data_IF_710562643074
#
_entry.id   IF_710562643074
#
_cell.length_a   1.000
_cell.length_b   1.000
_cell.length_c   1.000
_cell.angle_alpha   90.00
_cell.angle_beta   90.00
_cell.angle_gamma   90.00
#
_symmetry.space_group_name_H-M   'P 1'
#
loop_
_entity.id
_entity.type
_entity.pdbx_description
1 polymer ?
#
# COMPACT_ATOMS: atom_id res chain seq x y z
N UNK A 1 2.39 -3.28 -32.13
CA UNK A 1 2.49 -4.75 -31.59
C UNK A 1 1.22 -4.54 -30.44
N UNK A 2 0.13 -5.79 -30.49
CA UNK A 2 -0.81 -6.17 -29.81
C UNK A 2 -0.51 -7.02 -28.57
N UNK A 3 -0.89 -5.98 -27.85
CA UNK A 3 -0.54 -7.79 -26.65
C UNK A 3 -1.79 -8.50 -26.83
N UNK A 4 -1.46 -9.97 -26.61
CA UNK A 4 -2.59 -11.05 -26.58
C UNK A 4 -3.51 -10.74 -25.22
N UNK A 5 -4.59 -10.92 -25.35
CA UNK A 5 -5.59 -10.97 -24.01
C UNK A 5 -5.05 -11.92 -22.89
N UNK A 6 -4.23 -12.95 -23.03
CA UNK A 6 -3.65 -13.31 -22.01
C UNK A 6 -2.75 -12.57 -21.11
N UNK A 7 -2.06 -11.47 -22.15
CA UNK A 7 -0.97 -10.57 -21.35
C UNK A 7 -1.68 -9.15 -20.99
N UNK A 8 -2.94 -8.56 -21.61
CA UNK A 8 -3.48 -7.48 -20.69
C UNK A 8 -4.77 -7.60 -20.91
N UNK A 9 -5.44 -7.40 -19.87
CA UNK A 9 -6.74 -7.81 -19.29
C UNK A 9 -7.38 -6.45 -18.68
N UNK A 10 -8.82 -6.00 -18.93
CA UNK A 10 -9.46 -4.94 -18.59
C UNK A 10 -10.47 -5.97 -17.13
N UNK A 11 -10.38 -5.18 -16.10
CA UNK A 11 -11.70 -5.79 -14.83
C UNK A 11 -12.28 -4.20 -15.01
N UNK A 12 -13.87 -4.27 -15.37
CA UNK A 12 -14.41 -3.33 -15.64
C UNK A 12 -15.35 -3.59 -14.03
N UNK A 13 -15.45 -2.93 -13.32
CA UNK A 13 -16.57 -2.62 -12.02
C UNK A 13 -17.74 -2.31 -12.34
N UNK A 14 -19.00 -2.92 -11.64
CA UNK A 14 -20.34 -2.32 -11.91
C UNK A 14 -20.61 -0.67 -10.92
N UNK A 15 -19.65 -0.78 -9.87
CA UNK A 15 -19.98 0.45 -9.08
C UNK A 15 -18.36 1.04 -8.88
N UNK A 16 -18.37 2.29 -8.62
CA UNK A 16 -16.87 2.57 -8.23
C UNK A 16 -16.65 2.41 -6.77
N UNK A 17 -15.64 1.82 -6.77
CA UNK A 17 -15.53 0.75 -5.25
C UNK A 17 -14.43 1.80 -4.85
N UNK A 18 -14.19 2.91 -5.20
CA UNK A 18 -12.29 3.97 -4.86
C UNK A 18 -11.40 2.85 -4.86
N UNK A 19 -10.00 3.53 -5.26
CA UNK A 19 -8.87 3.14 -4.85
C UNK A 19 -8.31 1.72 -4.34
N UNK A 20 -8.82 1.59 -3.09
CA UNK A 20 -8.76 0.36 -2.36
C UNK A 20 -9.63 -0.74 -2.77
N UNK A 21 -10.61 -0.52 -3.06
CA UNK A 21 -11.83 -1.60 -3.66
C UNK A 21 -11.33 -2.06 -5.28
N UNK A 22 -11.07 -1.27 -6.10
CA UNK A 22 -10.49 -1.48 -7.28
C UNK A 22 -9.04 -2.37 -7.48
N UNK A 23 -7.81 -1.58 -6.43
CA UNK A 23 -6.63 -2.70 -6.56
C UNK A 23 -6.92 -4.05 -5.61
N UNK A 24 -8.11 -4.06 -4.59
CA UNK A 24 -8.41 -5.64 -4.17
C UNK A 24 -8.79 -6.05 -4.99
N UNK A 25 -9.36 -5.96 -5.98
CA UNK A 25 -10.06 -6.74 -6.77
C UNK A 25 -9.12 -7.31 -8.27
N UNK A 26 -8.25 -6.04 -8.56
CA UNK A 26 -7.23 -7.09 -9.16
C UNK A 26 -6.31 -7.60 -9.10
N UNK A 27 -5.90 -7.38 -7.65
CA UNK A 27 -5.02 -8.37 -6.85
C UNK A 27 -5.91 -9.68 -6.92
N UNK A 28 -6.89 -9.69 -6.40
CA UNK A 28 -7.10 -10.90 -6.56
C UNK A 28 -7.58 -12.08 -7.62
N UNK A 29 -7.61 -11.78 -8.76
CA UNK A 29 -8.14 -11.52 -9.94
C UNK A 29 -6.47 -12.27 -10.43
N UNK A 30 -5.30 -11.59 -10.34
CA UNK A 30 -4.18 -11.50 -10.57
C UNK A 30 -3.72 -13.27 -10.42
N UNK A 31 -2.35 -13.64 -11.19
CA UNK A 31 -2.31 -15.25 -11.46
C UNK A 31 -0.58 -15.22 -11.59
N UNK A 32 0.26 -14.14 -11.37
CA UNK A 32 1.67 -13.84 -11.19
C UNK A 32 2.33 -14.99 -10.31
N UNK A 33 3.47 -15.37 -9.86
CA UNK A 33 4.31 -15.74 -8.93
C UNK A 33 4.23 -14.48 -7.76
N UNK A 34 4.90 -13.36 -8.45
CA UNK A 34 4.74 -12.18 -7.92
C UNK A 34 3.42 -11.31 -8.09
N UNK A 35 2.95 -10.49 -7.45
CA UNK A 35 1.85 -9.29 -7.36
C UNK A 35 2.09 -7.95 -7.49
N UNK A 36 2.57 -7.25 -8.79
CA UNK A 36 2.97 -5.84 -8.09
C UNK A 36 1.60 -5.46 -8.46
N UNK A 37 1.32 -4.14 -7.31
CA UNK A 37 0.33 -3.10 -7.33
C UNK A 37 1.06 -1.84 -7.51
N UNK A 38 0.94 -1.38 -8.59
CA UNK A 38 1.14 -0.08 -9.18
C UNK A 38 0.47 1.02 -9.40
N UNK A 39 0.62 2.58 -9.07
CA UNK A 39 -0.43 3.69 -9.48
C UNK A 39 0.22 3.55 -10.73
N UNK A 40 -0.98 4.27 -11.49
CA UNK A 40 -1.05 4.36 -13.41
C UNK A 40 -0.96 5.69 -13.73
N UNK A 41 -0.43 6.34 -12.59
CA UNK A 41 -0.09 8.13 -12.76
C UNK A 41 1.44 8.21 -13.31
N UNK A 42 2.36 6.98 -13.46
CA UNK A 42 3.39 7.23 -13.39
C UNK A 42 4.56 7.91 -12.92
N UNK A 43 4.27 8.14 -11.65
CA UNK A 43 4.96 9.09 -10.41
C UNK A 43 6.57 7.89 -10.21
N UNK A 44 5.81 6.73 -10.13
CA UNK A 44 7.01 5.57 -9.85
C UNK A 44 7.61 4.92 -11.45
N UNK A 45 9.08 4.98 -11.57
CA UNK A 45 9.67 4.59 -12.64
C UNK A 45 9.26 3.05 -12.54
N UNK A 46 8.60 2.56 -13.64
CA UNK A 46 8.38 1.15 -13.07
C UNK A 46 9.83 0.28 -13.56
N UNK A 47 10.74 0.38 -13.92
CA UNK A 47 12.11 0.20 -14.16
C UNK A 47 12.64 -0.93 -12.42
N UNK A 48 12.42 0.17 -11.40
CA UNK A 48 12.16 0.03 -9.74
C UNK A 48 11.96 -1.05 -9.41
N UNK A 49 11.17 -2.12 -10.52
CA UNK A 49 10.36 -3.66 -9.95
C UNK A 49 11.48 -4.31 -10.08
N UNK A 50 12.87 -3.54 -10.48
CA UNK A 50 13.78 -4.77 -9.96
C UNK A 50 14.60 -4.68 -9.06
N UNK A 51 14.39 -3.53 -7.92
CA UNK A 51 15.26 -3.40 -7.05
C UNK A 51 13.72 -4.23 -6.08
N UNK A 52 12.54 -4.03 -6.04
CA UNK A 52 11.82 -5.09 -5.42
C UNK A 52 12.20 -6.87 -5.48
N UNK A 53 12.36 -6.58 -6.96
CA UNK A 53 11.79 -8.43 -6.96
C UNK A 53 13.60 -8.85 -6.48
N UNK A 54 14.67 -7.99 -6.28
CA UNK A 54 16.00 -8.58 -5.91
C UNK A 54 15.49 -8.51 -3.72
N UNK A 55 14.79 -7.72 -3.57
CA UNK A 55 14.57 -7.58 -2.34
C UNK A 55 13.44 -8.57 -1.74
N UNK A 56 12.76 -8.95 -2.73
CA UNK A 56 11.42 -10.02 -2.27
C UNK A 56 12.06 -11.39 -2.39
N UNK A 57 13.84 -11.93 -2.89
CA UNK A 57 14.34 -13.08 -3.09
C UNK A 57 15.08 -13.09 -1.79
N UNK A 58 14.94 -12.05 -0.92
CA UNK A 58 15.78 -12.01 0.47
C UNK A 58 14.48 -12.44 1.53
N UNK A 59 13.09 -11.73 1.61
CA UNK A 59 12.25 -11.50 2.60
C UNK A 59 11.37 -12.31 2.58
N UNK A 60 11.14 -12.84 1.12
CA UNK A 60 10.24 -14.68 1.19
C UNK A 60 10.72 -15.53 2.16
N UNK A 61 9.59 -15.80 3.17
CA UNK A 61 10.09 -17.16 4.06
C UNK A 61 9.73 -18.59 3.30
N UNK A 62 9.75 -19.26 4.19
CA UNK A 62 9.28 -20.63 3.33
C UNK A 62 8.45 -21.03 3.01
N UNK A 63 7.23 -20.70 3.81
CA UNK A 63 5.95 -20.82 3.51
C UNK A 63 5.33 -19.39 2.31
N UNK A 64 6.60 -19.09 1.46
CA UNK A 64 6.27 -18.48 0.17
C UNK A 64 5.30 -16.79 0.79
N UNK A 65 5.63 -16.43 1.46
CA UNK A 65 4.78 -15.32 2.16
C UNK A 65 6.27 -13.97 1.84
N UNK A 66 5.85 -12.82 1.55
CA UNK A 66 6.58 -11.60 1.52
C UNK A 66 6.18 -10.68 0.67
N UNK A 67 6.41 -9.65 1.42
CA UNK A 67 5.99 -8.09 1.07
C UNK A 67 6.87 -7.12 1.04
N UNK A 68 6.99 -6.30 -0.43
CA UNK A 68 8.32 -5.58 -0.54
C UNK A 68 7.11 -4.12 -0.71
N UNK A 69 7.65 -3.00 -0.28
CA UNK A 69 7.12 -1.68 -0.46
C UNK A 69 7.76 -0.99 -0.92
N UNK A 70 8.05 0.20 -2.05
CA UNK A 70 8.76 1.15 -2.38
C UNK A 70 8.11 2.21 -1.57
N UNK A 71 9.53 2.86 -1.34
CA UNK A 71 9.60 4.05 -0.56
C UNK A 71 10.21 5.59 -1.23
N UNK A 72 9.58 6.35 -0.62
CA UNK A 72 9.81 7.61 -0.76
C UNK A 72 10.62 8.69 0.31
N UNK A 73 10.60 7.95 2.06
CA UNK A 73 10.98 8.69 2.62
C UNK A 73 12.67 9.31 2.47
N UNK A 74 13.46 8.90 1.36
CA UNK A 74 14.47 9.76 1.22
C UNK A 74 14.45 11.01 0.73
N UNK A 75 13.38 11.25 -0.27
CA UNK A 75 12.88 12.65 -0.61
C UNK A 75 12.39 13.36 0.39
N UNK A 76 11.72 12.67 1.18
CA UNK A 76 10.99 14.10 2.27
C UNK A 76 12.02 14.63 3.15
N UNK A 77 13.86 13.90 3.26
CA UNK A 77 14.53 14.86 4.14
C UNK A 77 14.89 16.28 3.24
N UNK A 78 14.87 15.73 1.74
CA UNK A 78 15.32 16.88 0.90
C UNK A 78 14.23 18.60 0.67
N UNK A 79 13.28 17.46 0.62
CA UNK A 79 11.73 18.55 0.99
C UNK A 79 11.61 19.40 2.05
N UNK A 80 12.02 18.83 3.20
CA UNK A 80 12.22 19.43 4.71
C UNK A 80 12.40 21.10 4.72
N UNK A 81 13.42 21.70 3.83
CA UNK A 81 14.31 22.52 3.63
C UNK A 81 13.13 23.83 3.28
N UNK A 82 12.15 23.34 2.39
CA UNK A 82 11.22 24.38 1.50
C UNK A 82 9.74 24.28 2.28
N UNK A 83 9.47 23.25 3.06
CA UNK A 83 7.98 23.46 3.28
C UNK A 83 7.36 24.25 4.18
N UNK A 84 6.37 24.84 4.43
CA UNK A 84 5.69 25.37 5.52
C UNK A 84 5.32 24.95 6.94
N UNK A 85 5.99 25.49 8.00
CA UNK A 85 5.37 24.48 9.35
C UNK A 85 4.93 24.15 9.53
N UNK A 86 3.41 24.23 9.00
CA UNK A 86 2.13 24.08 9.23
C UNK A 86 1.99 22.88 8.42
N UNK A 87 2.43 22.70 7.42
CA UNK A 87 2.62 21.29 6.76
C UNK A 87 3.49 20.06 7.05
N UNK A 88 4.47 20.76 7.84
CA UNK A 88 5.20 19.74 8.73
C UNK A 88 4.90 19.39 10.02
N UNK A 89 4.02 20.02 10.56
CA UNK A 89 2.89 19.64 11.85
C UNK A 89 1.99 18.73 11.25
N UNK A 90 1.03 19.26 10.10
CA UNK A 90 0.67 17.70 9.68
C UNK A 90 1.30 16.43 9.14
N UNK A 91 2.17 16.58 8.48
CA UNK A 91 3.39 15.38 8.27
C UNK A 91 3.44 14.48 9.60
N UNK A 92 3.88 15.27 10.50
CA UNK A 92 4.29 14.46 11.95
C UNK A 92 2.97 13.83 12.57
N UNK A 93 1.85 14.93 12.56
CA UNK A 93 0.79 13.96 12.81
C UNK A 93 0.06 12.66 12.16
N UNK A 94 0.36 12.94 11.14
CA UNK A 94 0.32 11.74 10.23
C UNK A 94 1.26 10.57 11.07
N UNK A 95 2.47 11.07 10.40
CA UNK A 95 3.04 9.84 10.78
C UNK A 95 2.81 9.04 12.16
N UNK A 96 2.80 10.43 13.11
CA UNK A 96 2.38 9.88 14.49
C UNK A 96 1.33 8.41 14.29
N UNK A 97 0.11 9.11 13.76
CA UNK A 97 -1.12 8.57 13.70
C UNK A 97 -0.80 6.80 13.24
N UNK A 98 -0.55 6.80 12.23
CA UNK A 98 0.07 5.51 11.18
C UNK A 98 1.03 4.60 12.38
N UNK A 99 2.10 5.46 12.85
CA UNK A 99 2.77 4.77 13.77
C UNK A 99 1.60 4.29 14.96
N UNK A 100 0.61 4.62 15.52
CA UNK A 100 0.08 4.48 16.80
C UNK A 100 -1.16 3.50 16.37
N UNK A 101 -1.63 3.69 15.22
CA UNK A 101 -3.36 3.19 14.77
C UNK A 101 -2.85 2.04 13.48
N UNK A 102 -1.63 2.30 12.34
CA UNK A 102 -1.50 1.50 11.22
C UNK A 102 -0.32 0.51 11.61
N UNK A 103 0.94 0.30 11.01
CA UNK A 103 1.98 -0.16 10.96
C UNK A 103 2.61 0.37 11.21
N UNK A 104 3.59 -0.09 12.28
CA UNK A 104 5.30 0.68 12.32
C UNK A 104 6.67 -0.12 11.78
N UNK A 105 6.11 -1.06 11.17
CA UNK A 105 7.53 -1.92 10.01
C UNK A 105 7.49 -1.11 8.79
N UNK A 106 6.64 -0.28 8.55
CA UNK A 106 6.86 0.48 7.21
C UNK A 106 7.14 2.27 7.19
N UNK A 107 8.17 2.12 6.72
CA UNK A 107 7.90 4.21 7.10
C UNK A 107 7.10 4.87 5.97
N UNK A 108 6.95 4.45 4.67
CA UNK A 108 6.22 4.93 3.63
C UNK A 108 5.29 4.10 3.26
N UNK A 109 3.86 4.47 4.35
CA UNK A 109 2.39 3.15 3.69
C UNK A 109 1.71 3.56 2.97
N UNK A 110 1.83 4.88 2.42
CA UNK A 110 1.42 5.18 1.00
C UNK A 110 2.17 5.18 0.15
N UNK A 111 3.02 4.51 -0.36
CA UNK A 111 3.75 4.39 -1.92
C UNK A 111 2.83 3.62 -2.72
N UNK A 112 2.50 4.09 -3.82
CA UNK A 112 1.70 3.33 -4.47
C UNK A 112 2.41 2.45 -5.49
N UNK A 113 3.48 1.86 -4.84
CA UNK A 113 4.28 0.54 -5.81
C UNK A 113 4.74 -0.84 -4.63
N UNK A 114 3.80 -1.38 -4.35
CA UNK A 114 4.05 -2.62 -3.57
C UNK A 114 3.87 -3.96 -3.94
N UNK A 115 4.90 -4.89 -3.82
CA UNK A 115 5.05 -6.27 -4.40
C UNK A 115 4.88 -7.16 -3.63
N UNK A 116 4.00 -8.01 -3.91
CA UNK A 116 3.77 -9.26 -2.98
C UNK A 116 4.01 -10.87 -3.71
N UNK A 117 4.22 -11.37 -2.38
CA UNK A 117 4.04 -12.95 -3.00
C UNK A 117 2.52 -13.23 -3.31
N UNK A 118 1.95 -14.15 -4.49
CA UNK A 118 0.69 -14.75 -3.81
C UNK A 118 -0.19 -14.98 -2.94
N UNK A 119 0.76 -15.32 -2.02
CA UNK A 119 0.39 -16.16 -0.79
C UNK A 119 -0.03 -15.17 -0.31
N UNK A 120 0.68 -14.06 -0.29
CA UNK A 120 0.57 -12.77 0.70
C UNK A 120 -0.67 -11.98 0.06
N UNK A 121 -0.54 -11.72 -1.20
CA UNK A 121 -1.53 -11.17 -1.53
C UNK A 121 -3.07 -11.93 -1.37
N UNK A 122 -3.38 -13.02 -1.59
CA UNK A 122 -4.31 -14.06 -1.52
C UNK A 122 -5.16 -13.72 -0.14
N UNK A 123 -4.19 -13.39 1.20
CA UNK A 123 -4.54 -13.95 2.28
C UNK A 123 -4.83 -11.93 2.63
N UNK A 124 -4.19 -11.09 2.07
CA UNK A 124 -3.76 -9.78 2.72
C UNK A 124 -5.53 -8.80 2.14
N UNK A 125 -5.58 -9.31 0.90
CA UNK A 125 -6.63 -8.50 0.00
C UNK A 125 -8.27 -9.30 0.19
N UNK A 126 -8.09 -10.17 0.88
CA UNK A 126 -8.96 -11.14 0.53
C UNK A 126 -9.72 -10.41 2.42
N UNK A 127 -8.68 -10.02 3.71
CA UNK A 127 -8.84 -9.83 4.61
C UNK A 127 -9.05 -8.19 4.55
N UNK A 128 -8.65 -7.72 3.46
CA UNK A 128 -8.72 -6.25 3.37
C UNK A 128 -10.29 -5.26 3.71
N UNK A 129 -10.71 -4.40 4.80
CA UNK A 129 -11.98 -4.16 3.99
C UNK A 129 -12.25 -2.51 3.54
N UNK A 130 -11.13 -2.10 4.18
CA UNK A 130 -10.86 -0.64 3.40
C UNK A 130 -10.98 -0.05 2.00
N UNK A 131 -11.93 0.69 1.33
CA UNK A 131 -11.87 0.53 -0.39
C UNK A 131 -11.46 2.02 -0.73
N UNK A 132 -11.28 2.85 0.26
CA UNK A 132 -10.83 4.32 -0.29
C UNK A 132 -9.20 4.42 0.16
N UNK A 133 -8.82 5.42 0.76
CA UNK A 133 -7.09 5.61 0.29
C UNK A 133 -6.46 4.96 1.56
N UNK A 134 -7.27 4.73 2.70
CA UNK A 134 -6.55 3.93 4.30
C UNK A 134 -5.99 3.06 3.56
N UNK A 135 -6.49 2.03 2.03
CA UNK A 135 -6.46 0.95 2.38
C UNK A 135 -5.12 0.17 2.47
N UNK A 136 -4.08 1.00 1.81
CA UNK A 136 -2.41 0.81 1.53
C UNK A 136 -2.06 0.73 3.77
N UNK A 137 -2.55 1.02 4.29
CA UNK A 137 -2.24 1.28 6.04
C UNK A 137 -2.69 -0.16 6.19
N UNK A 138 -4.43 -0.41 6.00
CA UNK A 138 -4.63 -1.95 6.28
C UNK A 138 -3.76 -2.84 5.79
N UNK A 139 -3.56 -3.28 4.53
CA UNK A 139 -3.01 -4.07 4.21
C UNK A 139 -1.68 -4.55 4.73
N UNK A 140 -1.07 -3.06 5.07
CA UNK A 140 0.45 -3.12 5.59
C UNK A 140 0.29 -3.75 7.36
N UNK A 141 -0.77 -3.40 8.08
CA UNK A 141 -1.53 -3.55 9.55
C UNK A 141 -2.44 -5.04 9.29
N UNK A 142 -2.59 -5.80 8.58
CA UNK A 142 -3.02 -7.33 8.16
C UNK A 142 -1.49 -8.58 8.08
N UNK A 143 -0.81 -7.86 6.91
CA UNK A 143 0.66 -8.33 7.06
C UNK A 143 1.37 -8.63 8.64
N UNK A 144 1.76 -7.35 9.53
CA UNK A 144 2.24 -7.42 10.22
C UNK A 144 1.66 -8.18 11.57
N UNK A 145 -0.24 -7.84 11.27
CA UNK A 145 -0.43 -8.88 12.26
C UNK A 145 -0.56 -10.80 12.16
N UNK A 146 -0.52 -11.12 11.03
CA UNK A 146 0.12 -12.08 10.51
C UNK A 146 1.49 -12.77 10.67
N UNK A 147 2.38 -12.18 10.88
CA UNK A 147 4.08 -11.50 11.32
C UNK A 147 4.32 -12.16 9.47
N UNK A 148 3.69 -11.52 8.76
CA UNK A 148 4.76 -11.68 6.92
C UNK A 148 5.73 -10.72 7.32
N UNK A 149 6.58 -11.63 6.10
CA UNK A 149 7.88 -10.54 6.26
C UNK A 149 7.38 -9.53 5.50
N UNK A 150 8.38 -8.12 6.03
CA UNK A 150 7.73 -7.30 5.38
C UNK A 150 9.40 -6.58 4.63
N UNK A 151 9.35 -5.88 3.69
CA UNK A 151 10.65 -4.49 3.65
C UNK A 151 10.56 -3.82 2.86
N UNK A 152 11.23 -2.87 3.13
CA UNK A 152 11.20 -0.92 2.13
C UNK A 152 12.17 -0.78 1.50
N UNK A 153 12.16 -0.47 0.00
CA UNK A 153 13.47 0.04 -0.70
C UNK A 153 12.87 1.61 -1.37
N UNK A 154 13.89 2.33 -1.34
CA UNK A 154 13.86 3.41 -2.03
C UNK A 154 13.71 3.27 -2.81
N UNK A 155 12.82 4.49 -4.29
CA UNK A 155 12.64 3.82 -5.20
C UNK A 155 12.21 5.30 -6.03
N UNK A 156 12.61 5.86 -7.52
CA UNK A 156 12.63 6.72 -7.94
C UNK A 156 11.39 7.25 -8.07
N UNK A 157 10.79 8.11 -7.60
CA UNK A 157 9.19 9.10 -7.62
C UNK A 157 9.36 10.18 -7.88
N UNK A 158 8.87 10.62 -8.74
CA UNK A 158 8.53 12.33 -9.12
C UNK A 158 7.05 12.87 -8.93
N UNK A 159 6.77 13.65 -8.39
CA UNK A 159 5.29 14.75 -7.86
C UNK A 159 4.76 14.90 -9.40
N UNK A 160 3.35 14.62 -10.06
CA UNK A 160 2.62 14.82 -10.86
C UNK A 160 1.97 15.71 -10.63
N UNK A 161 2.04 16.94 -11.37
CA UNK A 161 1.04 18.01 -10.86
C UNK A 161 -0.44 17.52 -11.61
N UNK A 162 -1.28 17.93 -10.63
CA UNK A 162 -2.67 18.32 -10.68
C UNK A 162 -3.62 17.58 -9.73
N UNK A 163 -2.76 17.52 -8.51
CA UNK A 163 -3.47 17.02 -7.35
C UNK A 163 -4.30 18.14 -7.33
N UNK A 164 -5.65 17.55 -7.05
CA UNK A 164 -6.94 18.39 -6.75
C UNK A 164 -7.57 18.38 -5.17
N UNK A 165 -6.74 17.33 -4.55
CA UNK A 165 -7.52 17.22 -3.18
C UNK A 165 -6.83 18.49 -1.86
N UNK A 166 -8.08 18.66 -1.22
CA UNK A 166 -7.51 19.70 -0.15
C UNK A 166 -6.63 19.23 0.78
N UNK A 167 -6.00 19.16 1.10
CA UNK A 167 -4.91 18.88 2.25
C UNK A 167 -5.31 18.41 3.37
N UNK A 168 -5.71 19.73 4.13
CA UNK A 168 -6.32 19.73 5.44
C UNK A 168 -7.79 18.66 5.33
N UNK A 169 -8.39 18.68 4.86
CA UNK A 169 -9.19 17.52 4.66
C UNK A 169 -8.81 16.42 4.62
N UNK A 170 -8.17 16.20 3.58
CA UNK A 170 -7.64 14.81 3.43
C UNK A 170 -7.15 14.03 4.09
N UNK A 171 -6.29 14.72 4.88
CA UNK A 171 -5.34 15.13 6.62
C UNK A 171 -6.72 14.20 7.51
N UNK A 172 -7.42 14.97 7.85
CA UNK A 172 -9.02 14.72 8.72
C UNK A 172 -9.39 14.14 8.42
N UNK A 173 -9.71 13.32 6.77
CA UNK A 173 -10.47 11.82 6.75
C UNK A 173 -9.74 10.88 7.12
N UNK A 174 -8.40 10.78 6.64
CA UNK A 174 -6.97 10.02 6.82
C UNK A 174 -7.05 10.03 8.27
N UNK A 175 -7.07 10.45 9.29
CA UNK A 175 -6.99 10.55 10.68
C UNK A 175 -7.97 9.21 11.07
N UNK A 176 -9.38 9.95 10.92
CA UNK A 176 -10.48 9.33 10.85
C UNK A 176 -10.61 8.07 10.59
N UNK A 177 -10.51 7.16 9.72
CA UNK A 177 -9.89 6.20 8.30
C UNK A 177 -9.16 5.40 9.45
N UNK A 178 -8.02 5.53 9.66
CA UNK A 178 -6.94 4.83 10.53
C UNK A 178 -7.37 4.95 12.11
N UNK A 179 -7.74 5.29 12.65
CA UNK A 179 -8.78 5.60 14.11
C UNK A 179 -9.63 4.33 14.02
N UNK A 180 -10.41 4.77 12.96
CA UNK A 180 -11.86 3.18 13.10
C UNK A 180 -11.11 2.13 12.46
N UNK A 181 -10.43 2.13 11.40
CA UNK A 181 -9.18 0.56 11.43
C UNK A 181 -8.74 0.31 12.57
N UNK A 182 -8.10 1.31 13.35
CA UNK A 182 -7.37 0.67 14.63
C UNK A 182 -8.51 -0.25 15.47
N UNK A 183 -9.81 0.34 15.88
CA UNK A 183 -10.60 0.32 16.73
C UNK A 183 -11.61 -0.74 16.01
N UNK A 184 -11.98 -0.60 14.84
CA UNK A 184 -12.32 -2.03 14.40
C UNK A 184 -11.81 -3.34 14.87
N UNK A 185 -10.07 -3.55 14.49
CA UNK A 185 -9.11 -4.72 14.35
C UNK A 185 -9.36 -4.97 16.43
N UNK A 186 -8.87 -3.57 17.31
CA UNK A 186 -8.78 -3.90 18.68
C UNK A 186 -10.52 -4.81 18.82
N UNK A 187 -11.75 -4.51 18.62
CA UNK A 187 -12.42 -4.65 19.45
C UNK A 187 -12.95 -6.16 18.46
N UNK A 188 -12.44 -6.51 17.42
CA UNK A 188 -12.62 -7.89 17.12
C UNK A 188 -13.89 -8.11 15.71
N UNK A 189 -14.54 -6.43 15.29
CA UNK A 189 -14.94 -6.57 14.46
C UNK A 189 -14.87 -6.79 13.06
N UNK A 190 -13.54 -6.41 12.75
CA UNK A 190 -12.93 -7.26 12.00
C UNK A 190 -12.08 -8.21 12.13
N UNK A 191 -12.08 -9.18 11.22
CA UNK A 191 -11.54 -10.61 11.12
C UNK A 191 -10.74 -10.46 9.90
N UNK A 192 -9.13 -11.33 10.57
CA UNK A 192 -8.61 -11.96 9.14
C UNK A 192 -8.87 -12.69 8.80
N UNK A 193 -8.87 -13.36 7.47
CA UNK A 193 -9.30 -14.64 6.69
C UNK A 193 -7.71 -15.67 7.80
N UNK A 194 -8.17 -16.52 8.39
CA UNK A 194 -7.16 -17.22 8.47
C UNK A 194 -6.18 -18.24 7.38
N UNK A 195 -5.12 -18.43 7.25
CA UNK A 195 -4.33 -19.28 6.70
C UNK A 195 -5.00 -20.57 6.35
N UNK A 196 -5.36 -20.39 5.19
CA UNK A 196 -5.98 -22.02 4.73
C UNK A 196 -4.91 -22.31 4.57
N UNK A 197 -4.62 -24.05 5.21
CA UNK A 197 -3.37 -25.16 5.21
C UNK A 197 -3.72 -25.22 3.55
#
# INVERSE_FOLDING_TARGET
>A
MGLGSNKLRLLKLVKNLGKGGAVRRGMLVSRGKYLLFADADGATTFSEIAKLNLLMSKTENEDGHGLICGSRAHLASDSLATRSFFRTILMLGFHLCVSMFGCRSIQDTQCGFKLFTRNTARIVFKSCHIERWAFDVELLKIAEMLKIPMAEVSVQWTEIEGSKLDPILASIQMFKDLFLLWLRYALGAWKIVEKSD
#
